data_IF_028939008943
#
_entry.id   IF_028939008943
#
_cell.length_a   1.000
_cell.length_b   1.000
_cell.length_c   1.000
_cell.angle_alpha   90.00
_cell.angle_beta   90.00
_cell.angle_gamma   90.00
#
_symmetry.space_group_name_H-M   'P 1'
#
loop_
_entity.id
_entity.type
_entity.pdbx_description
1 polymer ?
#
# COMPACT_ATOMS: atom_id res chain seq x y z
N UNK A 1 -37.33 -41.52 -40.13
CA UNK A 1 -38.64 -40.71 -40.08
C UNK A 1 -37.26 -39.16 -40.65
N UNK A 2 -37.34 -38.14 -41.99
CA UNK A 2 -36.57 -37.55 -41.63
C UNK A 2 -37.71 -36.32 -42.34
N UNK A 3 -37.43 -35.30 -42.08
CA UNK A 3 -38.39 -33.87 -42.76
C UNK A 3 -37.33 -32.97 -42.18
N UNK A 4 -36.59 -32.44 -43.42
CA UNK A 4 -36.02 -30.88 -43.34
C UNK A 4 -37.12 -30.29 -44.34
N UNK A 5 -37.37 -29.11 -43.38
CA UNK A 5 -37.97 -27.89 -44.32
C UNK A 5 -37.01 -26.32 -44.06
N UNK A 6 -36.09 -26.13 -44.04
CA UNK A 6 -35.88 -24.51 -44.90
C UNK A 6 -36.46 -24.15 -46.17
N UNK A 7 -37.01 -22.97 -46.87
CA UNK A 7 -36.17 -21.81 -47.33
C UNK A 7 -36.49 -21.02 -46.94
N UNK A 8 -36.32 -19.38 -47.19
CA UNK A 8 -35.35 -18.47 -48.15
C UNK A 8 -35.18 -17.24 -48.20
N UNK A 9 -34.47 -16.18 -48.35
CA UNK A 9 -33.82 -15.82 -48.14
C UNK A 9 -34.41 -14.25 -49.28
N UNK A 10 -33.72 -12.91 -49.35
CA UNK A 10 -33.69 -12.30 -50.68
C UNK A 10 -34.71 -11.21 -50.35
N UNK A 11 -34.39 -9.49 -50.62
CA UNK A 11 -33.14 -8.59 -50.54
C UNK A 11 -33.36 -7.31 -50.25
N UNK A 12 -32.00 -6.87 -49.87
CA UNK A 12 -31.69 -5.35 -49.70
C UNK A 12 -32.69 -4.08 -50.25
N UNK A 13 -32.49 -2.54 -49.46
CA UNK A 13 -32.73 -1.91 -50.04
C UNK A 13 -31.31 -0.88 -49.29
N UNK A 14 -31.16 -0.29 -50.36
CA UNK A 14 -29.73 1.10 -49.62
C UNK A 14 -30.11 2.52 -50.12
N UNK A 15 -30.06 3.91 -49.04
CA UNK A 15 -30.60 4.67 -49.81
C UNK A 15 -29.05 5.76 -49.17
N UNK A 16 -28.14 6.70 -49.65
CA UNK A 16 -27.12 7.72 -49.53
C UNK A 16 -27.20 8.77 -49.20
N UNK A 17 -26.74 9.75 -48.18
CA UNK A 17 -26.29 10.92 -48.64
C UNK A 17 -27.45 12.09 -48.39
N UNK A 18 -26.93 13.17 -48.19
CA UNK A 18 -26.27 14.02 -47.65
C UNK A 18 -26.39 15.61 -47.19
N UNK A 19 -25.93 16.34 -47.30
CA UNK A 19 -25.13 17.27 -45.73
C UNK A 19 -26.15 18.51 -45.47
N UNK A 20 -25.65 19.34 -44.18
CA UNK A 20 -25.54 20.67 -43.98
C UNK A 20 -24.44 20.67 -42.55
N UNK A 21 -23.81 22.35 -42.83
CA UNK A 21 -22.48 22.40 -42.53
C UNK A 21 -23.17 23.38 -41.47
N UNK A 22 -21.96 24.12 -40.93
CA UNK A 22 -21.42 24.34 -39.15
C UNK A 22 -21.80 25.50 -38.73
N UNK A 23 -21.83 25.83 -37.13
CA UNK A 23 -22.38 27.03 -36.74
C UNK A 23 -21.54 26.98 -35.88
N UNK A 24 -20.65 28.44 -36.15
CA UNK A 24 -19.47 28.91 -35.13
C UNK A 24 -19.64 28.97 -34.07
N UNK A 25 -18.21 29.44 -33.28
CA UNK A 25 -18.15 29.59 -31.36
C UNK A 25 -18.05 30.95 -31.41
N UNK A 26 -18.57 31.26 -30.27
CA UNK A 26 -17.31 32.22 -29.47
C UNK A 26 -16.16 31.95 -28.57
N UNK A 27 -15.69 31.67 -28.43
CA UNK A 27 -14.04 31.75 -27.84
C UNK A 27 -14.46 32.50 -27.16
N UNK A 28 -14.04 32.60 -25.39
CA UNK A 28 -13.47 33.58 -24.31
C UNK A 28 -11.86 33.07 -24.13
N UNK A 29 -11.26 34.06 -24.59
CA UNK A 29 -10.13 34.36 -24.42
C UNK A 29 -9.65 34.47 -22.89
N UNK A 30 -9.34 33.77 -22.29
CA UNK A 30 -8.53 34.83 -20.77
C UNK A 30 -7.46 34.69 -20.80
N UNK A 31 -6.55 35.84 -21.04
CA UNK A 31 -5.63 36.06 -20.91
C UNK A 31 -5.00 36.62 -19.68
N UNK A 32 -3.91 35.29 -19.34
CA UNK A 32 -3.51 36.11 -17.92
C UNK A 32 -1.98 35.90 -18.16
N UNK A 33 -1.36 37.52 -18.01
CA UNK A 33 0.21 37.35 -18.31
C UNK A 33 0.41 36.56 -17.04
N UNK A 34 1.66 36.27 -17.09
CA UNK A 34 2.87 36.06 -15.85
C UNK A 34 3.51 37.32 -15.64
N UNK A 35 3.01 38.60 -14.83
CA UNK A 35 4.03 39.57 -14.29
C UNK A 35 4.96 39.11 -12.89
N UNK A 36 5.99 38.38 -13.41
CA UNK A 36 6.54 38.76 -12.06
C UNK A 36 6.69 39.84 -11.12
N UNK A 37 6.22 40.51 -10.20
CA UNK A 37 6.68 41.79 -9.59
C UNK A 37 7.15 41.16 -7.77
N UNK A 38 9.01 41.30 -7.40
CA UNK A 38 9.28 41.67 -6.38
C UNK A 38 8.25 42.80 -5.80
N UNK A 39 7.98 42.72 -4.45
CA UNK A 39 8.07 43.64 -2.97
C UNK A 39 10.05 43.88 -2.58
N UNK A 40 10.29 44.49 -2.59
CA UNK A 40 11.49 45.10 -1.96
C UNK A 40 10.41 45.71 -0.62
N UNK A 41 10.58 45.40 0.56
CA UNK A 41 10.12 45.98 1.80
C UNK A 41 11.32 46.17 2.68
N UNK A 42 12.38 47.44 2.87
CA UNK A 42 12.65 47.64 3.82
C UNK A 42 11.88 47.76 4.75
N UNK A 43 11.81 47.63 6.27
CA UNK A 43 11.34 47.89 7.40
C UNK A 43 12.73 47.67 8.39
N UNK A 44 13.16 49.13 8.49
CA UNK A 44 14.09 49.37 9.44
C UNK A 44 12.62 49.08 10.81
N UNK A 45 13.16 48.49 12.09
CA UNK A 45 12.85 48.66 13.61
C UNK A 45 14.05 48.71 14.00
N UNK A 46 14.09 49.53 15.24
CA UNK A 46 15.06 50.21 16.07
C UNK A 46 14.10 49.34 17.69
N UNK A 47 15.61 48.84 17.83
CA UNK A 47 15.46 48.15 19.65
C UNK A 47 16.04 48.88 20.36
N UNK A 48 15.69 50.02 21.54
CA UNK A 48 16.61 50.47 22.36
C UNK A 48 16.34 50.25 23.85
N UNK A 49 17.72 50.31 24.55
CA UNK A 49 17.61 49.91 26.09
C UNK A 49 17.81 48.52 26.38
N UNK A 50 19.39 48.04 26.41
CA UNK A 50 19.80 48.83 27.65
C UNK A 50 19.82 47.93 28.91
N UNK A 51 20.52 47.61 29.96
CA UNK A 51 22.18 47.12 30.30
C UNK A 51 22.72 46.35 31.02
N UNK A 52 24.04 45.93 31.12
CA UNK A 52 24.77 46.95 31.33
C UNK A 52 26.34 45.76 31.67
N UNK A 53 27.57 46.27 31.02
CA UNK A 53 28.99 46.26 31.21
C UNK A 53 29.32 44.56 32.41
N UNK A 54 30.51 44.79 32.33
CA UNK A 54 32.27 45.49 31.31
C UNK A 54 32.89 43.90 31.45
N UNK A 55 33.48 44.59 30.30
CA UNK A 55 34.67 43.77 29.32
C UNK A 55 35.79 44.17 30.17
N UNK A 56 36.93 42.93 30.48
CA UNK A 56 38.18 43.26 30.49
C UNK A 56 39.09 42.60 29.67
N UNK A 57 39.80 43.41 29.23
CA UNK A 57 40.32 42.89 27.94
C UNK A 57 41.91 42.03 28.05
N UNK A 58 42.36 41.27 27.38
CA UNK A 58 43.47 40.89 27.50
C UNK A 58 43.79 39.91 26.02
N UNK A 59 44.94 40.48 25.09
CA UNK A 59 44.92 40.06 23.79
C UNK A 59 45.53 38.76 23.87
N UNK A 60 45.41 38.06 22.58
CA UNK A 60 45.84 36.67 22.31
C UNK A 60 47.49 37.00 22.30
N UNK A 61 48.29 36.58 22.58
CA UNK A 61 49.12 35.86 22.67
C UNK A 61 49.73 34.17 22.40
N UNK A 62 50.61 33.33 21.60
CA UNK A 62 50.35 32.55 21.27
C UNK A 62 51.24 31.53 22.07
N UNK A 63 51.10 30.77 22.73
CA UNK A 63 52.31 29.36 21.97
C UNK A 63 51.71 27.61 23.06
N UNK A 64 51.02 26.98 22.52
CA UNK A 64 51.07 25.75 23.01
C UNK A 64 51.75 24.69 22.30
N UNK A 65 52.62 24.07 22.76
CA UNK A 65 53.75 22.39 22.60
C UNK A 65 52.60 21.69 22.49
N UNK A 66 53.68 20.74 21.35
CA UNK A 66 52.85 19.08 20.92
C UNK A 66 52.43 18.22 22.11
N UNK A 67 51.37 17.76 22.65
CA UNK A 67 50.51 16.81 23.12
C UNK A 67 50.40 16.03 22.01
N UNK A 68 51.07 14.45 21.05
CA UNK A 68 50.13 13.67 20.65
C UNK A 68 49.43 12.83 21.76
N UNK A 69 48.24 12.57 21.97
CA UNK A 69 47.32 11.85 22.51
C UNK A 69 47.00 10.62 21.59
N UNK A 70 47.57 9.59 21.41
CA UNK A 70 47.19 8.49 20.75
C UNK A 70 46.03 7.75 21.62
N UNK A 71 44.80 8.37 21.32
CA UNK A 71 44.13 7.57 21.66
C UNK A 71 42.86 6.82 20.57
N UNK A 72 43.30 5.70 20.55
CA UNK A 72 42.52 4.67 19.75
C UNK A 72 41.39 4.93 20.57
N UNK A 73 40.50 4.97 20.08
CA UNK A 73 38.86 4.95 20.18
C UNK A 73 38.54 3.78 19.20
N UNK A 74 38.00 2.61 19.82
CA UNK A 74 37.34 1.49 18.84
C UNK A 74 36.63 2.36 18.10
N UNK A 75 36.68 2.76 16.81
CA UNK A 75 35.63 3.15 16.18
C UNK A 75 34.53 1.97 15.44
N UNK A 76 33.55 1.96 16.61
CA UNK A 76 32.42 1.16 15.77
C UNK A 76 31.58 1.52 14.79
N UNK A 77 32.56 1.41 13.72
CA UNK A 77 32.06 1.59 12.64
C UNK A 77 30.29 1.00 11.93
N UNK A 78 29.73 1.79 12.46
CA UNK A 78 28.02 1.08 12.62
C UNK A 78 28.16 1.46 10.98
N UNK A 79 28.61 0.14 10.41
CA UNK A 79 27.93 0.26 8.80
C UNK A 79 26.55 0.38 8.74
N UNK A 80 26.55 1.90 7.92
CA UNK A 80 25.41 2.50 7.66
C UNK A 80 24.70 1.11 6.40
N UNK A 81 23.53 0.86 7.02
CA UNK A 81 22.69 0.06 6.01
C UNK A 81 22.09 0.92 4.92
N UNK A 82 21.59 -0.09 3.80
CA UNK A 82 21.51 0.19 2.59
C UNK A 82 20.25 1.36 2.80
N UNK A 83 19.59 1.83 2.70
CA UNK A 83 18.38 2.98 2.69
C UNK A 83 17.49 2.73 1.22
N UNK A 84 18.12 2.90 0.53
CA UNK A 84 17.51 3.02 -0.80
C UNK A 84 16.91 2.21 -2.03
N UNK A 85 16.08 2.29 -2.79
CA UNK A 85 15.15 1.44 -3.56
C UNK A 85 16.42 0.32 -4.25
N UNK A 86 16.27 -0.99 -4.34
CA UNK A 86 17.40 -1.37 -5.17
C UNK A 86 16.78 -1.17 -6.59
N UNK A 87 17.58 -1.37 -7.21
CA UNK A 87 17.28 -1.29 -9.24
C UNK A 87 16.10 -2.41 -9.65
N UNK A 88 15.61 -1.57 -10.33
CA UNK A 88 14.59 -2.63 -11.16
C UNK A 88 15.20 -3.92 -11.91
N UNK A 89 14.33 -5.09 -11.19
CA UNK A 89 14.99 -6.15 -11.99
C UNK A 89 13.15 -6.85 -12.70
N UNK A 90 13.63 -7.90 -13.92
CA UNK A 90 12.39 -8.41 -14.02
C UNK A 90 12.62 -10.33 -13.08
N UNK A 91 11.64 -11.01 -13.21
CA UNK A 91 11.51 -11.77 -12.60
C UNK A 91 11.78 -13.09 -13.59
N UNK A 92 12.62 -13.87 -12.94
CA UNK A 92 13.27 -15.26 -14.03
C UNK A 92 12.51 -16.25 -14.11
N UNK A 93 11.50 -16.31 -13.17
CA UNK A 93 10.45 -16.62 -13.09
C UNK A 93 9.15 -16.54 -13.06
N UNK A 94 7.91 -16.96 -13.42
CA UNK A 94 6.76 -16.78 -13.50
C UNK A 94 5.39 -18.02 -13.87
N UNK A 95 4.48 -17.97 -13.49
CA UNK A 95 3.85 -18.99 -13.10
C UNK A 95 1.87 -18.87 -12.76
N UNK A 96 1.19 -19.66 -12.46
CA UNK A 96 -0.27 -19.33 -12.96
C UNK A 96 -0.35 -20.96 -11.68
N UNK A 97 -0.42 -20.99 -10.64
CA UNK A 97 -1.12 -21.99 -9.79
C UNK A 97 -2.73 -21.88 -9.55
N UNK A 98 -2.71 -23.24 -9.84
CA UNK A 98 -4.53 -23.92 -9.87
C UNK A 98 -4.73 -23.97 -8.10
N UNK A 99 -5.06 -23.83 -7.22
CA UNK A 99 -5.47 -23.42 -6.22
C UNK A 99 -6.50 -24.26 -5.20
N UNK A 100 -7.65 -23.67 -6.25
CA UNK A 100 -8.80 -24.39 -6.00
C UNK A 100 -9.73 -25.23 -7.56
N UNK A 101 -11.15 -25.29 -7.27
CA UNK A 101 -11.51 -25.69 -8.43
C UNK A 101 -11.88 -24.43 -9.15
N UNK A 102 -12.12 -23.49 -8.37
CA UNK A 102 -12.15 -22.30 -8.93
C UNK A 102 -11.33 -21.01 -9.52
N UNK A 103 -10.01 -21.11 -8.62
CA UNK A 103 -9.01 -20.36 -8.74
C UNK A 103 -7.95 -20.46 -9.31
N UNK A 104 -7.47 -19.76 -10.08
CA UNK A 104 -6.14 -20.04 -10.47
C UNK A 104 -5.25 -18.73 -9.86
N UNK A 105 -3.91 -18.23 -9.43
CA UNK A 105 -3.21 -17.20 -8.68
C UNK A 105 -1.64 -17.18 -9.89
N UNK A 106 -1.74 -15.50 -10.10
CA UNK A 106 -0.38 -15.67 -10.45
C UNK A 106 0.63 -15.56 -9.15
N UNK A 107 1.59 -15.91 -10.07
CA UNK A 107 2.64 -15.92 -9.05
C UNK A 107 4.28 -15.65 -9.98
N UNK A 108 5.24 -14.86 -9.28
CA UNK A 108 6.64 -14.94 -9.56
C UNK A 108 7.93 -14.71 -8.74
N UNK A 109 8.96 -15.18 -9.26
CA UNK A 109 10.05 -15.17 -8.81
C UNK A 109 11.30 -14.10 -9.21
N UNK A 110 11.66 -13.43 -8.13
CA UNK A 110 12.92 -12.61 -8.73
C UNK A 110 14.24 -12.66 -7.76
N UNK A 111 15.07 -11.25 -8.10
CA UNK A 111 16.41 -11.74 -7.03
C UNK A 111 17.48 -12.99 -7.30
N UNK A 112 17.71 -13.47 -6.63
CA UNK A 112 18.73 -15.14 -6.57
C UNK A 112 17.85 -16.10 -6.18
N UNK A 113 17.98 -17.39 -7.25
CA UNK A 113 17.39 -18.59 -7.20
C UNK A 113 18.11 -18.95 -5.74
N UNK A 114 18.78 -19.09 -5.54
CA UNK A 114 19.17 -19.60 -3.99
C UNK A 114 19.70 -18.90 -2.83
N UNK A 115 18.36 -17.63 -3.09
CA UNK A 115 18.97 -17.11 -2.47
C UNK A 115 17.84 -17.05 -0.67
N UNK A 116 17.61 -16.06 0.22
CA UNK A 116 16.99 -16.70 1.15
C UNK A 116 15.55 -16.09 0.93
N UNK A 117 14.23 -16.97 1.12
CA UNK A 117 13.18 -16.77 0.52
C UNK A 117 12.33 -15.47 1.37
N UNK A 118 11.37 -14.79 0.23
CA UNK A 118 10.89 -13.60 1.14
C UNK A 118 9.27 -13.59 0.02
N UNK A 119 8.33 -13.99 0.38
CA UNK A 119 6.98 -13.98 -0.10
C UNK A 119 6.83 -12.41 0.26
N UNK A 120 6.11 -11.32 -0.61
CA UNK A 120 5.66 -10.36 -0.24
C UNK A 120 3.88 -10.41 -0.50
N UNK A 121 3.12 -10.19 -0.03
CA UNK A 121 2.04 -10.02 0.38
C UNK A 121 1.30 -8.32 0.31
N UNK A 122 1.05 -8.26 -1.26
CA UNK A 122 0.46 -6.93 -1.65
C UNK A 122 -1.15 -6.50 -0.15
N UNK A 123 -1.13 -5.12 -1.07
CA UNK A 123 -2.01 -4.28 -0.08
C UNK A 123 -3.96 -4.65 -0.83
N UNK A 124 -4.62 -3.84 -0.12
CA UNK A 124 -5.73 -3.77 -0.71
C UNK A 124 -6.82 -4.05 0.55
N UNK A 125 -7.82 -5.36 0.52
CA UNK A 125 -7.18 -6.13 -0.40
C UNK A 125 -7.68 -6.23 -1.91
N UNK A 126 -7.40 -6.81 -2.48
CA UNK A 126 -7.58 -6.85 -4.07
C UNK A 126 -6.76 -6.02 -5.41
N UNK A 127 -5.15 -5.96 -4.95
CA UNK A 127 -4.31 -4.43 -5.49
C UNK A 127 -3.57 -5.12 -6.48
N UNK A 128 -3.01 -6.26 -5.91
CA UNK A 128 -2.21 -7.09 -7.08
C UNK A 128 -0.92 -6.12 -6.95
N UNK A 129 0.27 -7.16 -7.18
CA UNK A 129 1.46 -6.66 -7.14
C UNK A 129 1.96 -5.70 -8.46
N UNK A 130 3.28 -5.14 -8.14
CA UNK A 130 3.96 -4.44 -9.39
C UNK A 130 5.49 -4.35 -9.30
N UNK A 131 5.90 -4.11 -10.53
CA UNK A 131 7.66 -4.21 -10.76
C UNK A 131 8.41 -3.59 -9.59
N UNK A 132 7.52 -2.55 -8.87
CA UNK A 132 8.08 -1.54 -7.79
C UNK A 132 8.35 -2.28 -6.75
N UNK A 133 7.36 -3.60 -6.48
CA UNK A 133 7.44 -4.17 -5.17
C UNK A 133 8.82 -5.11 -5.07
N UNK A 134 9.53 -5.61 -6.10
CA UNK A 134 10.58 -6.04 -6.14
C UNK A 134 11.71 -5.56 -5.50
N UNK A 135 11.66 -4.01 -5.41
CA UNK A 135 12.88 -3.26 -5.26
C UNK A 135 13.06 -3.37 -3.47
N UNK A 136 12.59 -3.72 -2.63
CA UNK A 136 12.49 -3.89 -1.20
C UNK A 136 13.13 -4.49 -0.88
N UNK A 137 14.19 -5.34 -1.81
CA UNK A 137 15.19 -6.40 -1.30
C UNK A 137 16.31 -6.58 -1.98
N UNK A 138 17.16 -6.58 -1.35
CA UNK A 138 18.59 -6.75 -2.30
C UNK A 138 18.92 -8.11 -2.92
N UNK A 139 18.40 -8.20 -4.28
CA UNK A 139 18.42 -8.91 -5.24
C UNK A 139 19.59 -10.15 -5.36
N UNK A 140 21.01 -9.75 -4.87
CA UNK A 140 21.88 -11.01 -5.08
C UNK A 140 21.54 -11.59 -3.58
N UNK A 141 20.68 -11.56 -2.51
CA UNK A 141 20.41 -12.20 -0.90
C UNK A 141 19.10 -12.97 -1.45
N UNK A 142 17.92 -12.03 -1.50
CA UNK A 142 16.99 -12.68 -1.52
C UNK A 142 16.47 -13.36 -2.56
N UNK A 143 15.37 -14.29 -2.57
CA UNK A 143 14.65 -14.91 -3.73
C UNK A 143 13.47 -14.58 -3.52
N UNK A 144 12.75 -14.09 -4.56
CA UNK A 144 11.74 -12.85 -4.15
C UNK A 144 10.51 -13.63 -4.95
N UNK A 145 9.64 -13.90 -3.84
CA UNK A 145 8.41 -14.34 -4.17
C UNK A 145 7.24 -13.05 -4.28
N UNK A 146 6.44 -13.11 -5.84
CA UNK A 146 5.38 -12.08 -5.48
C UNK A 146 4.29 -12.83 -5.70
N UNK A 147 2.95 -12.70 -5.59
CA UNK A 147 1.63 -13.16 -6.18
C UNK A 147 0.54 -12.53 -6.33
N UNK A 148 -0.43 -12.75 -6.86
CA UNK A 148 -1.55 -11.69 -7.04
C UNK A 148 -2.44 -12.60 -6.01
N UNK A 149 -2.92 -11.99 -5.26
CA UNK A 149 -4.24 -12.66 -4.14
C UNK A 149 -5.42 -12.84 -5.13
N UNK A 150 -6.72 -14.01 -4.80
CA UNK A 150 -7.19 -14.54 -5.70
C UNK A 150 -8.36 -13.35 -6.04
N UNK A 151 -8.49 -13.23 -7.61
CA UNK A 151 -9.12 -12.31 -8.35
C UNK A 151 -8.76 -10.95 -8.52
N UNK A 152 -7.46 -10.77 -8.24
CA UNK A 152 -6.95 -9.61 -8.03
C UNK A 152 -5.57 -9.74 -9.51
N UNK A 153 -5.25 -8.53 -10.09
CA UNK A 153 -3.98 -8.51 -10.32
C UNK A 153 -4.05 -9.50 -11.95
N UNK A 154 -2.83 -10.97 -11.96
CA UNK A 154 -3.19 -11.38 -13.19
C UNK A 154 -4.09 -13.02 -12.60
N UNK A 155 -4.18 -13.04 -11.41
CA UNK A 155 -5.30 -13.92 -10.90
C UNK A 155 -6.59 -14.28 -11.27
N UNK A 156 -7.05 -15.69 -11.83
CA UNK A 156 -8.32 -15.29 -12.41
C UNK A 156 -9.41 -16.69 -11.38
N UNK A 157 -10.67 -16.09 -11.65
CA UNK A 157 -11.23 -15.32 -12.32
C UNK A 157 -10.98 -13.89 -11.65
N UNK A 158 -11.39 -12.96 -12.44
CA UNK A 158 -11.18 -11.43 -12.20
C UNK A 158 -12.24 -10.80 -11.29
N UNK A 159 -12.03 -10.27 -10.47
CA UNK A 159 -13.36 -9.54 -9.09
C UNK A 159 -13.71 -10.86 -8.72
N UNK A 160 -13.14 -11.73 -8.42
CA UNK A 160 -14.51 -13.25 -7.84
C UNK A 160 -14.28 -13.01 -6.77
N UNK A 161 -15.16 -13.01 -5.87
CA UNK A 161 -15.73 -13.22 -4.52
C UNK A 161 -15.82 -14.52 -3.83
N UNK A 162 -15.83 -15.70 -4.53
CA UNK A 162 -16.40 -17.35 -4.50
C UNK A 162 -14.96 -17.32 -4.01
N UNK A 163 -15.35 -18.13 -2.68
CA UNK A 163 -14.09 -18.67 -2.12
C UNK A 163 -13.11 -17.56 -2.31
N UNK A 164 -13.01 -16.64 -1.51
CA UNK A 164 -12.34 -15.05 -1.30
C UNK A 164 -12.36 -14.81 -0.40
N UNK A 165 -11.97 -15.70 0.68
CA UNK A 165 -11.38 -14.99 2.32
C UNK A 165 -10.45 -15.34 2.88
N UNK A 166 -10.12 -14.62 4.08
CA UNK A 166 -8.70 -14.39 4.89
C UNK A 166 -8.35 -16.01 5.11
N UNK A 167 -9.03 -16.82 4.93
CA UNK A 167 -8.53 -18.60 5.50
C UNK A 167 -8.40 -18.99 4.14
N UNK A 168 -8.97 -18.87 3.24
CA UNK A 168 -8.68 -18.78 1.97
C UNK A 168 -7.28 -18.55 1.20
N UNK A 169 -6.93 -17.59 1.66
CA UNK A 169 -5.52 -16.76 0.95
C UNK A 169 -4.51 -17.46 1.59
N UNK A 170 -4.67 -17.37 2.94
CA UNK A 170 -3.87 -18.40 3.82
C UNK A 170 -3.36 -19.49 2.96
N UNK A 171 -4.60 -20.58 2.93
CA UNK A 171 -4.39 -21.98 2.20
C UNK A 171 -3.85 -21.74 0.90
N UNK A 172 -3.61 -20.79 0.25
CA UNK A 172 -2.80 -20.33 -0.89
C UNK A 172 -1.52 -19.67 -0.49
N UNK A 173 -1.39 -18.95 0.12
CA UNK A 173 0.26 -18.62 0.76
C UNK A 173 1.06 -20.28 1.16
N UNK A 174 0.33 -21.25 1.49
CA UNK A 174 1.20 -22.20 2.03
C UNK A 174 0.98 -23.17 0.25
N UNK A 175 0.18 -23.13 -0.19
CA UNK A 175 -0.06 -24.00 -1.68
C UNK A 175 1.30 -23.85 -2.53
N UNK A 176 1.33 -21.89 -2.53
CA UNK A 176 2.44 -21.62 -3.23
C UNK A 176 3.98 -21.79 -2.48
N UNK A 177 4.27 -21.73 -1.22
CA UNK A 177 5.54 -22.41 -0.09
C UNK A 177 5.81 -23.55 -0.64
N UNK A 178 4.77 -24.62 -0.25
CA UNK A 178 4.42 -25.69 -1.01
C UNK A 178 5.57 -26.32 -2.89
N UNK A 179 4.43 -25.48 -3.76
CA UNK A 179 4.70 -25.65 -4.81
C UNK A 179 6.06 -25.22 -5.55
N UNK A 180 6.23 -24.24 -4.76
CA UNK A 180 8.29 -23.66 -5.22
C UNK A 180 9.22 -24.30 -4.50
N UNK A 181 8.84 -25.32 -3.35
CA UNK A 181 9.79 -26.24 -3.01
C UNK A 181 10.58 -25.52 -1.47
N UNK A 182 9.46 -24.43 -1.16
CA UNK A 182 10.44 -23.57 0.23
C UNK A 182 9.64 -24.01 1.48
N UNK A 183 10.87 -24.20 2.30
CA UNK A 183 10.54 -25.22 3.72
C UNK A 183 9.88 -23.51 4.76
N UNK A 184 10.62 -22.56 4.53
CA UNK A 184 10.45 -21.77 5.47
C UNK A 184 10.99 -19.93 4.93
N UNK A 185 10.42 -18.69 5.38
CA UNK A 185 10.36 -17.87 4.29
C UNK A 185 10.22 -16.84 5.58
N UNK A 186 10.62 -15.56 4.92
CA UNK A 186 10.39 -14.17 5.43
C UNK A 186 8.85 -14.23 4.75
N UNK A 187 8.49 -12.86 5.38
CA UNK A 187 6.42 -12.43 5.35
C UNK A 187 7.07 -10.88 5.08
N UNK A 188 6.91 -10.71 4.16
CA UNK A 188 6.94 -8.82 3.68
C UNK A 188 5.47 -8.58 3.47
N UNK A 189 4.68 -7.89 4.27
CA UNK A 189 3.43 -7.27 3.64
C UNK A 189 2.94 -5.70 4.54
N UNK A 190 2.18 -4.92 3.79
CA UNK A 190 1.50 -4.09 4.23
C UNK A 190 0.17 -3.12 3.84
N UNK A 191 -0.50 -2.45 4.92
CA UNK A 191 -1.91 -2.19 4.46
C UNK A 191 -2.45 -3.44 4.53
N UNK A 192 -3.51 -4.31 4.11
CA UNK A 192 -3.98 -5.14 3.66
C UNK A 192 -2.99 -6.52 4.03
N UNK A 193 -1.59 -5.99 3.54
CA UNK A 193 -1.00 -7.33 3.60
C UNK A 193 -0.19 -7.14 4.62
N UNK A 194 -0.22 -6.38 5.79
CA UNK A 194 0.18 -6.90 6.78
C UNK A 194 -0.88 -7.23 7.84
N UNK A 195 -2.08 -7.11 7.33
CA UNK A 195 -3.19 -7.94 7.45
C UNK A 195 -3.22 -9.88 7.72
N UNK A 196 -2.68 -9.72 6.21
CA UNK A 196 -2.71 -10.87 5.92
C UNK A 196 -1.55 -11.70 6.33
N UNK A 197 -0.40 -10.38 6.47
CA UNK A 197 1.03 -11.38 7.17
C UNK A 197 0.74 -12.18 8.37
N UNK A 198 0.17 -11.13 9.33
CA UNK A 198 -0.10 -11.18 10.88
C UNK A 198 -1.23 -12.53 10.76
N UNK A 199 -2.13 -12.86 10.11
CA UNK A 199 -3.21 -13.89 10.19
C UNK A 199 -2.05 -15.10 9.74
N UNK A 200 -1.60 -14.99 8.31
CA UNK A 200 -0.65 -16.32 8.11
C UNK A 200 -0.01 -16.66 9.05
N UNK A 201 1.53 -15.45 9.84
CA UNK A 201 2.39 -15.80 10.67
C UNK A 201 1.50 -16.45 11.74
N UNK A 202 0.27 -16.22 11.85
CA UNK A 202 -0.05 -16.49 13.76
C UNK A 202 -0.91 -18.26 13.33
N UNK A 203 -0.74 -18.49 11.84
CA UNK A 203 -1.45 -20.00 11.44
C UNK A 203 -0.55 -20.83 11.44
N UNK A 204 1.02 -20.11 10.76
CA UNK A 204 1.62 -21.39 10.65
C UNK A 204 3.12 -20.63 10.89
N UNK A 205 3.02 -20.28 12.33
CA UNK A 205 4.19 -19.52 13.22
C UNK A 205 5.98 -20.47 12.53
N UNK A 206 5.64 -21.47 12.22
CA UNK A 206 7.22 -22.65 11.90
C UNK A 206 7.67 -22.16 10.73
N UNK A 207 6.59 -21.24 9.59
CA UNK A 207 7.16 -21.34 8.44
C UNK A 207 8.01 -19.91 8.10
N UNK A 208 7.82 -18.82 9.19
CA UNK A 208 8.07 -17.38 8.94
C UNK A 208 9.56 -17.30 10.11
N UNK A 209 10.58 -17.22 9.32
CA UNK A 209 11.67 -16.69 9.10
C UNK A 209 11.94 -15.23 9.89
N UNK A 210 11.13 -13.90 9.52
CA UNK A 210 11.09 -12.66 10.01
C UNK A 210 9.81 -12.41 8.96
N UNK A 211 9.49 -11.14 9.49
CA UNK A 211 8.26 -10.09 9.45
C UNK A 211 9.04 -8.65 9.08
N UNK A 212 8.56 -8.11 7.53
CA UNK A 212 8.41 -6.45 7.63
C UNK A 212 7.05 -6.18 7.72
N UNK A 213 6.65 -5.93 8.31
CA UNK A 213 5.33 -5.16 8.11
C UNK A 213 4.95 -3.23 7.66
N UNK A 214 3.96 -2.52 7.30
CA UNK A 214 3.86 -1.74 7.14
C UNK A 214 2.42 -1.08 7.38
N UNK A 215 1.97 -0.24 7.22
CA UNK A 215 0.83 1.00 7.35
C UNK A 215 -0.45 -0.34 8.12
N UNK A 216 -0.52 -0.28 9.27
CA UNK A 216 -0.87 -1.80 10.08
C UNK A 216 -2.43 -1.28 10.06
N UNK A 217 -2.85 -2.41 9.63
CA UNK A 217 -4.19 -2.78 9.25
C UNK A 217 -4.59 -3.89 10.16
N UNK A 218 -5.41 -3.89 11.27
CA UNK A 218 -6.32 -4.77 12.05
C UNK A 218 -7.62 -5.39 11.69
N UNK A 219 -8.26 -4.63 11.02
CA UNK A 219 -9.50 -4.68 9.95
C UNK A 219 -10.43 -4.87 11.48
N UNK A 220 -10.43 -3.89 12.62
CA UNK A 220 -10.87 -3.35 13.57
C UNK A 220 -12.51 -3.04 13.33
N UNK A 221 -13.84 -2.79 13.47
CA UNK A 221 -14.83 -1.78 13.06
C UNK A 221 -14.41 -0.51 13.10
N UNK A 222 -13.64 0.19 14.33
CA UNK A 222 -13.11 1.50 14.31
C UNK A 222 -11.85 1.78 13.25
N UNK A 223 -11.74 1.06 12.65
CA UNK A 223 -10.71 1.73 11.42
C UNK A 223 -11.27 1.52 10.51
N UNK A 224 -12.54 0.47 10.06
CA UNK A 224 -13.19 0.91 8.71
C UNK A 224 -14.23 1.83 9.02
N UNK A 225 -14.56 2.33 10.16
CA UNK A 225 -15.48 3.18 10.71
C UNK A 225 -14.69 4.85 10.32
N UNK A 226 -13.60 4.87 11.08
CA UNK A 226 -12.33 5.54 10.54
C UNK A 226 -12.45 6.20 9.03
N UNK A 227 -12.43 5.23 8.15
CA UNK A 227 -12.38 5.10 6.96
C UNK A 227 -12.89 5.25 5.79
N UNK A 228 -13.91 4.41 6.22
CA UNK A 228 -15.34 4.13 5.34
C UNK A 228 -16.72 5.15 5.99
N UNK A 229 -16.70 5.41 7.08
CA UNK A 229 -18.07 6.02 7.65
C UNK A 229 -18.21 7.76 8.35
N UNK A 230 -16.74 7.90 7.44
CA UNK A 230 -16.56 9.23 7.67
C UNK A 230 -15.95 10.28 8.96
N UNK A 231 -14.99 9.28 9.86
CA UNK A 231 -13.48 9.84 10.19
C UNK A 231 -12.49 10.80 9.26
N UNK A 232 -12.25 9.95 8.35
CA UNK A 232 -10.95 10.49 7.68
C UNK A 232 -11.76 12.14 6.88
N UNK A 233 -12.64 11.83 6.79
CA UNK A 233 -13.39 12.74 6.16
C UNK A 233 -12.84 14.30 6.65
N UNK A 234 -12.97 14.30 8.33
CA UNK A 234 -12.29 15.65 8.87
C UNK A 234 -10.59 16.24 8.68
N UNK A 235 -9.95 15.19 7.24
CA UNK A 235 -9.03 15.55 6.88
C UNK A 235 -9.06 15.83 5.61
N UNK A 236 -9.77 15.36 4.77
CA UNK A 236 -9.97 15.10 3.15
C UNK A 236 -11.70 15.36 2.91
N UNK A 237 -12.16 16.70 2.85
CA UNK A 237 -13.20 16.85 3.12
C UNK A 237 -14.18 16.62 1.64
N UNK A 238 -13.03 16.98 0.72
CA UNK A 238 -13.35 17.15 -0.73
C UNK A 238 -12.97 16.33 -1.95
N UNK A 239 -12.32 15.23 -1.05
CA UNK A 239 -12.13 13.82 -1.86
C UNK A 239 -13.00 12.87 -1.18
N UNK A 240 -14.06 13.56 0.07
CA UNK A 240 -15.06 12.71 0.52
C UNK A 240 -16.43 12.63 0.13
N UNK A 241 -16.11 14.27 -0.14
CA UNK A 241 -17.89 14.39 -1.16
C UNK A 241 -18.35 13.58 -2.18
N UNK A 242 -17.53 13.41 -3.23
CA UNK A 242 -17.97 12.71 -4.03
C UNK A 242 -17.83 11.03 -3.91
N UNK A 243 -17.25 10.55 -2.91
CA UNK A 243 -17.49 9.22 -1.93
C UNK A 243 -18.68 9.03 -1.52
N UNK A 244 -19.41 9.96 -0.97
CA UNK A 244 -20.33 10.07 -0.01
C UNK A 244 -21.72 10.47 -0.91
N UNK A 245 -21.58 11.28 -2.00
CA UNK A 245 -22.54 11.87 -3.18
C UNK A 245 -23.24 10.68 -3.55
N UNK A 246 -22.22 9.99 -4.03
CA UNK A 246 -22.61 8.85 -4.77
C UNK A 246 -24.18 7.80 -3.81
N UNK A 247 -24.01 7.77 -2.99
CA UNK A 247 -24.62 7.27 -2.21
C UNK A 247 -26.04 8.19 -1.84
N UNK A 248 -27.45 7.55 -1.94
CA UNK A 248 -28.21 8.67 -1.60
C UNK A 248 -28.72 8.60 -0.05
N UNK A 249 -28.92 9.70 0.15
CA UNK A 249 -28.91 10.43 1.76
C UNK A 249 -29.44 9.15 2.76
N UNK A 250 -30.93 8.70 2.02
CA UNK A 250 -31.58 7.48 2.89
C UNK A 250 -30.50 6.34 3.28
N UNK A 251 -29.44 5.98 2.35
CA UNK A 251 -29.02 4.78 2.47
C UNK A 251 -27.15 5.24 3.26
N UNK A 252 -27.32 6.36 3.44
CA UNK A 252 -25.86 6.97 4.27
C UNK A 252 -25.74 6.53 5.80
N UNK A 253 -26.40 5.37 6.47
CA UNK A 253 -26.13 4.99 7.90
C UNK A 253 -25.13 3.74 7.32
N UNK A 254 -24.63 3.27 6.45
CA UNK A 254 -23.38 2.63 6.49
C UNK A 254 -23.03 2.86 5.11
N UNK A 255 -22.30 3.73 4.61
CA UNK A 255 -21.63 3.60 3.41
C UNK A 255 -20.77 2.10 2.57
N UNK A 256 -20.46 1.28 3.75
CA UNK A 256 -19.60 0.37 3.78
C UNK A 256 -21.03 -0.50 2.83
N UNK A 257 -21.89 -0.91 3.79
CA UNK A 257 -23.11 -1.38 3.24
C UNK A 257 -23.87 -1.40 1.93
N UNK A 258 -23.88 0.17 1.81
CA UNK A 258 -24.36 0.67 0.21
C UNK A 258 -23.61 0.63 -0.78
N UNK A 259 -22.45 0.87 -0.15
CA UNK A 259 -21.32 0.25 -1.61
C UNK A 259 -21.87 -0.84 -1.99
N UNK A 260 -21.73 -1.73 -0.89
CA UNK A 260 -21.64 -3.41 -1.08
C UNK A 260 -22.84 -3.57 -1.79
N UNK A 261 -23.77 -3.64 -1.78
CA UNK A 261 -25.24 -3.59 -2.82
C UNK A 261 -24.91 -3.42 -4.42
N UNK A 262 -24.03 -2.02 -4.29
CA UNK A 262 -23.25 -1.62 -6.03
C UNK A 262 -22.64 -2.26 -6.08
N UNK A 263 -21.74 -2.67 -5.82
CA UNK A 263 -20.41 -3.43 -6.34
C UNK A 263 -20.97 -4.34 -6.80
N UNK A 264 -22.07 -5.22 -6.36
CA UNK A 264 -22.94 -6.73 -6.08
C UNK A 264 -23.79 -6.86 -6.97
N UNK A 265 -24.12 -5.42 -7.78
CA UNK A 265 -25.64 -5.49 -8.89
C UNK A 265 -25.23 -5.65 -9.93
N UNK A 266 -26.56 -6.38 -10.27
CA UNK A 266 -26.55 -6.76 -11.99
C UNK A 266 -26.25 -6.16 -12.91
N UNK A 267 -26.22 -4.70 -12.77
CA UNK A 267 -25.83 -3.55 -13.99
C UNK A 267 -24.39 -3.29 -13.40
N UNK A 268 -23.70 -3.48 -14.44
CA UNK A 268 -22.34 -3.03 -14.81
C UNK A 268 -22.17 -1.77 -14.57
N UNK A 269 -22.68 -0.56 -15.09
CA UNK A 269 -22.16 0.45 -15.37
C UNK A 269 -22.62 1.39 -13.42
N UNK A 270 -23.89 0.54 -12.26
CA UNK A 270 -23.65 0.83 -11.64
C UNK A 270 -22.58 0.15 -10.83
N UNK A 271 -21.66 -1.06 -10.93
CA UNK A 271 -20.95 -1.45 -10.13
C UNK A 271 -19.53 -0.68 -10.68
N UNK A 272 -19.15 -0.12 -12.31
CA UNK A 272 -18.21 0.33 -12.45
C UNK A 272 -17.83 1.91 -11.44
N UNK A 273 -19.41 2.21 -11.32
CA UNK A 273 -19.63 3.73 -10.81
C UNK A 273 -19.18 3.67 -9.29
N UNK A 274 -19.40 2.74 -8.47
CA UNK A 274 -18.99 2.67 -7.14
C UNK A 274 -17.73 1.96 -6.99
N UNK A 275 -17.09 1.17 -8.47
CA UNK A 275 -15.75 0.98 -8.15
C UNK A 275 -14.94 2.32 -8.49
N UNK A 276 -14.94 2.96 -9.00
CA UNK A 276 -14.25 4.07 -9.39
C UNK A 276 -14.31 5.01 -7.97
N UNK A 277 -15.81 5.24 -7.06
CA UNK A 277 -15.38 6.21 -6.54
C UNK A 277 -14.91 5.71 -5.56
N UNK A 278 -15.03 4.54 -4.73
CA UNK A 278 -14.24 3.78 -3.65
C UNK A 278 -12.71 3.50 -4.14
N UNK A 279 -12.17 3.55 -5.10
CA UNK A 279 -11.04 3.49 -5.27
C UNK A 279 -10.43 4.61 -5.45
N UNK A 280 -10.88 5.76 -5.89
CA UNK A 280 -10.67 6.82 -6.04
C UNK A 280 -10.21 7.85 -4.35
N UNK A 281 -11.46 7.42 -3.68
CA UNK A 281 -11.17 7.74 -1.95
C UNK A 281 -10.15 7.13 -1.52
N UNK A 282 -9.88 6.11 -1.56
CA UNK A 282 -8.39 5.89 -1.40
C UNK A 282 -7.06 6.09 -1.78
N UNK A 283 -7.50 6.26 -3.40
CA UNK A 283 -6.18 6.83 -3.92
C UNK A 283 -5.74 7.88 -3.57
N UNK A 284 -6.55 8.84 -3.30
CA UNK A 284 -6.37 10.45 -3.03
C UNK A 284 -5.87 10.89 -1.49
N UNK A 285 -5.91 9.76 -0.80
CA UNK A 285 -5.83 9.50 0.42
C UNK A 285 -4.26 8.91 1.37
N UNK A 286 -3.54 8.29 0.19
CA UNK A 286 -2.96 6.95 0.48
C UNK A 286 -1.59 8.05 0.69
N UNK A 287 -1.22 9.19 0.37
CA UNK A 287 0.42 9.94 -0.03
C UNK A 287 -0.12 11.30 1.12
N UNK A 288 0.91 11.74 1.87
CA UNK A 288 0.52 12.84 2.70
C UNK A 288 0.45 14.05 1.66
N UNK A 289 1.26 13.93 0.59
CA UNK A 289 1.10 14.98 -0.14
C UNK A 289 0.16 14.40 -1.57
N UNK A 290 -0.75 14.88 -2.38
CA UNK A 290 -1.25 14.16 -3.16
C UNK A 290 -0.34 13.61 -4.12
N UNK A 291 -0.45 12.60 -4.82
CA UNK A 291 0.24 11.59 -6.17
C UNK A 291 -0.46 11.79 -7.51
N UNK A 292 -0.72 12.65 -8.17
CA UNK A 292 -1.42 12.72 -9.24
C UNK A 292 -1.65 11.19 -10.36
N UNK A 293 -0.26 10.49 -10.26
CA UNK A 293 -0.02 9.14 -10.84
C UNK A 293 -1.19 8.14 -10.01
N UNK A 294 -0.89 8.06 -8.90
CA UNK A 294 -1.64 7.20 -8.10
C UNK A 294 -3.41 7.40 -8.00
N UNK A 295 -3.54 8.53 -8.07
CA UNK A 295 -4.94 9.11 -8.38
C UNK A 295 -5.61 8.85 -9.55
N UNK A 296 -4.84 8.52 -10.84
CA UNK A 296 -5.32 8.01 -11.93
C UNK A 296 -5.49 6.27 -12.21
N UNK A 297 -5.15 5.53 -11.13
CA UNK A 297 -5.27 4.01 -11.20
C UNK A 297 -6.82 3.92 -10.86
N UNK A 298 -7.41 4.85 -9.84
CA UNK A 298 -8.74 5.02 -9.97
C UNK A 298 -9.39 5.25 -11.01
N UNK A 299 -9.23 5.67 -12.32
CA UNK A 299 -9.38 5.73 -13.69
C UNK A 299 -9.79 4.57 -14.50
N UNK A 300 -8.68 3.40 -14.08
CA UNK A 300 -8.86 2.05 -15.10
C UNK A 300 -9.94 1.41 -14.12
N UNK A 301 -11.00 1.09 -14.99
CA UNK A 301 -12.69 0.37 -14.82
C UNK A 301 -11.84 -1.31 -14.43
N UNK A 302 -11.58 -1.84 -14.70
CA UNK A 302 -10.97 -3.27 -14.51
C UNK A 302 -9.58 -3.25 -13.13
N UNK A 303 -9.11 -2.50 -12.64
CA UNK A 303 -8.51 -2.06 -11.79
C UNK A 303 -9.44 -1.94 -10.22
N UNK A 304 -10.41 -0.58 -10.82
CA UNK A 304 -11.10 -0.17 -9.40
C UNK A 304 -12.47 -1.10 -9.62
N UNK A 305 -12.67 -2.38 -9.91
CA UNK A 305 -13.68 -2.93 -10.11
C UNK A 305 -12.85 -4.41 -8.99
N UNK A 306 -11.96 -4.75 -9.55
CA UNK A 306 -11.40 -6.08 -8.92
C UNK A 306 -10.90 -5.23 -7.14
N UNK A 307 -10.33 -4.05 -7.02
CA UNK A 307 -9.94 -3.35 -5.96
C UNK A 307 -11.41 -3.43 -5.29
N UNK A 308 -12.35 -2.40 -5.42
CA UNK A 308 -13.21 -2.11 -4.70
C UNK A 308 -14.11 -3.43 -4.34
N UNK A 309 -14.25 -4.15 -5.25
CA UNK A 309 -15.32 -5.54 -4.85
C UNK A 309 -15.00 -5.99 -3.79
N UNK A 310 -13.58 -6.70 -4.31
CA UNK A 310 -13.07 -7.52 -3.38
C UNK A 310 -12.64 -6.68 -1.77
N UNK A 311 -11.67 -5.62 -1.74
CA UNK A 311 -11.83 -4.73 -0.39
C UNK A 311 -12.76 -4.67 0.37
N UNK A 312 -14.31 -3.70 -0.25
CA UNK A 312 -15.15 -4.20 0.59
C UNK A 312 -16.32 -5.52 0.70
N UNK A 313 -15.80 -6.29 0.32
CA UNK A 313 -16.42 -7.93 0.39
C UNK A 313 -15.67 -8.50 1.89
N UNK A 314 -14.15 -7.96 1.89
CA UNK A 314 -13.59 -8.35 3.39
C UNK A 314 -14.02 -7.49 4.78
N UNK A 315 -14.51 -6.01 3.63
CA UNK A 315 -15.03 -5.51 5.18
C UNK A 315 -16.06 -5.59 5.69
N UNK A 316 -17.20 -5.73 4.75
CA UNK A 316 -18.87 -5.69 5.01
C UNK A 316 -18.79 -7.66 6.13
N UNK A 317 -17.31 -8.50 5.59
CA UNK A 317 -17.38 -9.77 6.14
C UNK A 317 -16.43 -9.90 7.62
N UNK A 318 -15.70 -8.60 7.80
CA UNK A 318 -14.70 -8.18 9.23
C UNK A 318 -13.60 -9.12 9.16
N UNK A 319 -13.33 -8.84 7.94
CA UNK A 319 -12.19 -9.96 7.45
C UNK A 319 -12.32 -11.51 7.51
N UNK A 320 -13.12 -12.00 8.08
CA UNK A 320 -13.88 -13.55 8.31
C UNK A 320 -13.18 -13.64 9.65
N UNK A 321 -12.70 -13.04 10.33
CA UNK A 321 -12.35 -13.28 11.68
C UNK A 321 -13.13 -13.23 12.75
N UNK A 322 -13.16 -14.33 13.60
CA UNK A 322 -13.70 -14.45 14.84
C UNK A 322 -14.10 -13.74 15.69
N UNK A 323 -13.30 -12.58 16.05
CA UNK A 323 -13.46 -11.45 16.83
C UNK A 323 -12.93 -10.34 16.29
N UNK A 324 -13.27 -8.97 16.40
CA UNK A 324 -12.90 -7.60 16.14
C UNK A 324 -11.48 -7.52 16.61
N UNK A 325 -11.16 -7.88 17.86
CA UNK A 325 -9.40 -8.14 18.23
C UNK A 325 -8.74 -9.11 17.81
N UNK A 326 -9.24 -9.95 16.48
CA UNK A 326 -8.60 -11.54 16.54
C UNK A 326 -7.00 -11.42 16.16
N UNK A 327 -6.62 -10.51 15.49
CA UNK A 327 -5.33 -10.23 15.19
C UNK A 327 -4.30 -10.00 16.56
N UNK A 328 -4.85 -8.76 17.30
CA UNK A 328 -4.20 -8.87 18.64
C UNK A 328 -4.32 -9.72 19.61
N UNK A 329 -5.59 -10.36 19.44
CA UNK A 329 -5.06 -11.23 20.41
C UNK A 329 -4.22 -13.00 20.38
N UNK A 330 -4.26 -12.96 19.39
CA UNK A 330 -3.44 -13.75 18.72
C UNK A 330 -1.76 -13.38 18.38
N UNK A 331 -1.53 -12.24 18.94
CA UNK A 331 0.01 -11.71 18.84
C UNK A 331 1.18 -13.03 19.02
N UNK A 332 0.43 -13.29 20.66
CA UNK A 332 1.49 -14.00 21.56
C UNK A 332 2.36 -15.38 20.33
N UNK A 333 1.43 -16.15 19.67
CA UNK A 333 1.79 -17.03 19.14
C UNK A 333 2.96 -16.38 17.85
N UNK A 334 3.32 -15.38 17.79
CA UNK A 334 4.15 -14.79 16.87
C UNK A 334 5.38 -14.14 17.43
N UNK A 335 5.04 -13.66 18.42
CA UNK A 335 6.31 -12.90 19.78
C UNK A 335 7.95 -13.08 19.12
N UNK A 336 7.85 -14.66 19.25
CA UNK A 336 9.19 -14.83 19.00
C UNK A 336 9.88 -14.39 17.57
N UNK A 337 9.20 -14.28 16.51
CA UNK A 337 9.45 -14.09 15.23
C UNK A 337 10.51 -12.95 14.94
N UNK A 338 11.36 -12.59 14.01
CA UNK A 338 12.13 -10.97 14.21
C UNK A 338 11.00 -9.92 13.60
N UNK A 339 10.58 -9.78 14.06
CA UNK A 339 9.52 -8.35 12.93
C UNK A 339 9.80 -6.78 13.20
N UNK A 340 10.05 -6.00 12.33
CA UNK A 340 9.81 -4.61 12.00
C UNK A 340 8.33 -4.08 11.83
N UNK A 341 8.06 -3.34 12.17
CA UNK A 341 6.34 -2.64 12.03
C UNK A 341 6.82 -1.15 11.39
N UNK A 342 6.78 -0.64 10.19
CA UNK A 342 6.99 0.48 9.60
C UNK A 342 5.35 1.50 9.58
N UNK A 343 5.52 2.47 10.31
CA UNK A 343 4.19 3.35 10.24
C UNK A 343 4.20 4.55 10.20
N UNK A 344 3.55 5.23 8.77
CA UNK A 344 3.59 7.02 8.59
C UNK A 344 2.72 7.49 9.58
N UNK A 345 3.47 8.63 9.74
CA UNK A 345 2.66 9.31 11.29
C UNK A 345 1.00 10.03 10.61
N UNK A 346 1.27 10.46 9.65
CA UNK A 346 -0.12 10.72 9.20
C UNK A 346 -0.47 9.50 8.08
N UNK A 347 -0.40 8.73 8.31
CA UNK A 347 -1.25 7.44 7.57
C UNK A 347 -3.02 7.71 7.63
N UNK A 348 -3.30 8.19 6.81
CA UNK A 348 -4.77 8.29 7.22
C UNK A 348 -5.70 7.26 6.74
N UNK A 349 -5.36 6.15 5.82
CA UNK A 349 -5.70 5.04 5.63
C UNK A 349 -5.75 3.92 5.96
N UNK A 350 -5.08 3.83 7.25
CA UNK A 350 -4.57 2.81 8.28
C UNK A 350 -3.77 3.66 9.49
N UNK A 351 -5.27 4.24 10.60
CA UNK A 351 -4.38 5.36 11.20
C UNK A 351 -3.60 4.40 12.46
N UNK A 352 -2.32 5.65 12.60
CA UNK A 352 -1.41 5.56 13.54
C UNK A 352 -1.93 4.54 15.22
N UNK A 353 -2.93 4.83 15.28
CA UNK A 353 -3.87 4.46 16.23
C UNK A 353 -3.35 2.23 15.71
N UNK A 354 -3.71 1.72 15.09
CA UNK A 354 -3.43 0.26 14.93
C UNK A 354 -2.00 -0.28 15.57
N UNK A 355 -1.04 1.01 14.52
CA UNK A 355 0.14 0.36 14.53
C UNK A 355 0.98 0.48 16.40
N UNK A 356 0.42 1.91 16.75
CA UNK A 356 0.54 1.88 18.18
C UNK A 356 -0.36 1.09 19.10
N UNK A 357 -1.36 -0.02 18.76
CA UNK A 357 -1.90 -1.08 19.69
C UNK A 357 -0.97 -2.17 19.22
N UNK A 358 -0.80 -2.77 18.04
CA UNK A 358 0.08 -3.63 17.49
C UNK A 358 1.64 -3.67 18.35
N UNK A 359 1.99 -2.48 18.59
CA UNK A 359 3.64 -2.15 19.01
C UNK A 359 3.11 -2.44 20.66
N UNK A 360 2.56 -1.82 21.25
CA UNK A 360 2.29 -2.62 22.60
C UNK A 360 2.20 -3.90 23.11
N UNK A 361 1.14 -4.56 22.14
CA UNK A 361 0.93 -6.19 22.38
C UNK A 361 2.34 -6.88 21.59
N UNK A 362 2.99 -5.75 21.51
CA UNK A 362 4.51 -7.38 20.69
C UNK A 362 5.09 -6.21 20.84
N UNK A 363 6.04 -6.11 22.35
CA UNK A 363 6.92 -5.04 22.39
C UNK A 363 8.27 -5.73 22.08
N UNK A 364 8.73 -7.21 21.74
CA UNK A 364 9.81 -7.41 20.60
C UNK A 364 9.79 -7.42 19.35
N UNK A 365 8.76 -6.47 18.89
CA UNK A 365 8.79 -6.13 17.65
C UNK A 365 9.53 -4.64 17.43
N UNK A 366 10.81 -4.29 16.69
CA UNK A 366 11.07 -3.16 16.54
C UNK A 366 10.27 -1.79 15.85
N UNK A 367 9.89 -1.28 16.48
CA UNK A 367 9.07 -0.09 16.03
C UNK A 367 9.30 1.30 15.32
N UNK A 368 8.97 1.67 14.32
CA UNK A 368 9.36 2.91 13.60
C UNK A 368 8.38 3.65 13.00
N UNK A 369 8.59 4.87 13.20
CA UNK A 369 7.45 5.78 12.78
C UNK A 369 8.02 7.20 12.24
N UNK A 370 7.80 6.93 10.83
CA UNK A 370 8.16 7.95 9.61
C UNK A 370 7.32 9.20 9.92
N UNK A 371 8.56 10.26 10.47
CA UNK A 371 7.28 11.83 10.83
C UNK A 371 6.16 11.96 10.25
N UNK A 372 6.77 12.06 8.80
CA UNK A 372 6.94 13.09 7.56
C UNK A 372 5.94 12.24 6.39
N UNK A 373 5.54 10.98 6.51
CA UNK A 373 5.16 10.39 5.65
C UNK A 373 3.51 9.71 5.90
N UNK A 374 2.57 9.34 4.95
CA UNK A 374 1.07 9.06 4.68
C UNK A 374 1.64 7.33 4.45
N UNK A 375 0.57 6.93 4.05
CA UNK A 375 -0.21 5.52 4.05
C UNK A 375 1.32 4.56 3.33
N UNK A 376 1.33 5.40 2.12
CA UNK A 376 2.15 4.64 0.51
C UNK A 376 3.72 3.82 0.92
N UNK A 377 3.63 2.59 0.89
CA UNK A 377 4.98 2.19 0.82
C UNK A 377 5.93 3.00 -0.23
N UNK A 378 5.47 3.67 -0.72
CA UNK A 378 6.68 4.91 -2.11
C UNK A 378 6.81 6.17 -1.27
N UNK A 379 6.19 6.31 0.05
CA UNK A 379 6.89 7.29 0.73
C UNK A 379 8.17 7.35 1.23
N UNK A 380 9.04 8.45 0.92
CA UNK A 380 10.48 8.43 0.37
C UNK A 380 11.36 7.91 2.24
N UNK A 381 10.19 8.41 3.34
CA UNK A 381 10.65 7.86 4.68
C UNK A 381 10.24 6.71 4.95
N UNK A 382 9.62 5.68 4.62
CA UNK A 382 8.74 4.73 4.75
C UNK A 382 9.46 3.70 3.52
N UNK A 383 10.06 3.90 2.13
CA UNK A 383 10.60 3.06 1.77
C UNK A 383 11.92 2.68 1.86
N UNK A 384 12.54 3.88 2.43
CA UNK A 384 13.75 3.93 3.12
C UNK A 384 13.87 2.88 4.34
N UNK A 385 13.07 2.74 5.62
CA UNK A 385 12.42 2.02 6.76
C UNK A 385 12.32 0.46 6.25
N UNK A 386 11.85 0.44 4.90
CA UNK A 386 11.07 -0.84 4.60
C UNK A 386 12.62 -1.69 3.82
N UNK A 387 13.17 -1.05 3.34
CA UNK A 387 14.61 -1.40 2.92
C UNK A 387 15.73 -1.47 3.94
N UNK A 388 16.12 -0.74 4.72
CA UNK A 388 16.57 -0.84 5.91
C UNK A 388 16.34 -2.20 7.05
N UNK A 389 14.75 -2.38 7.09
CA UNK A 389 14.28 -3.49 7.81
C UNK A 389 14.95 -4.98 7.23
N UNK A 390 14.64 -5.35 6.14
CA UNK A 390 15.19 -6.40 4.83
C UNK A 390 17.12 -6.41 5.02
N UNK A 391 17.62 -5.23 4.99
CA UNK A 391 18.91 -5.46 5.52
C UNK A 391 18.93 -5.94 6.76
N UNK A 392 18.30 -5.44 8.05
CA UNK A 392 18.47 -6.16 8.93
C UNK A 392 18.66 -7.42 9.31
N UNK A 393 17.31 -7.93 8.67
CA UNK A 393 17.10 -9.04 8.79
C UNK A 393 17.69 -10.22 7.94
N UNK A 394 18.59 -9.48 7.06
CA UNK A 394 19.46 -10.15 5.87
C UNK A 394 20.81 -10.24 6.66
N UNK A 395 21.32 -9.04 7.25
CA UNK A 395 22.49 -9.08 8.48
C UNK A 395 22.06 -10.18 9.58
N UNK A 396 21.13 -10.40 10.60
CA UNK A 396 20.82 -11.27 11.25
C UNK A 396 20.65 -12.59 10.81
N UNK A 397 20.31 -13.06 9.80
CA UNK A 397 20.72 -14.39 8.83
C UNK A 397 22.32 -14.77 8.70
N UNK A 398 22.48 -13.51 8.04
CA UNK A 398 24.11 -14.34 7.42
C UNK A 398 24.89 -13.77 9.11
N UNK A 399 24.63 -13.70 10.10
CA UNK A 399 25.27 -13.20 11.30
C UNK A 399 25.05 -14.77 11.96
N UNK A 400 24.00 -15.60 11.79
CA UNK A 400 23.47 -16.66 12.70
C UNK A 400 23.46 -17.71 11.66
N UNK A 401 23.61 -18.26 10.86
CA UNK A 401 24.24 -19.22 9.56
C UNK A 401 25.73 -19.27 10.02
#
# INVERSE_FOLDING_TARGET
>A
MLTFITPSTIPYAAAASSPSSPLLIPTRTSSFSLLSHNPSLNKKLSFSGGKGFPVLRAQSTSYNSEQQFDSMEPTNESTELNRNLYRNIEPYSTGILKVSDVHTIYWEQSGNPNGHPVVFLHGGPGGGTSPSNRRFFDPEFYRIILFDQRGAGKSTPHACLVENTTWDLIDDIEKLREHLEIPEWQVFGGSWGSTLSLAYSQAHPDKVTGMVLRGIFLLRKKEIDWFYEGGAAAIYPDAWEPFRELIPENERGSLVDAYHKRLNSDDLQTQFAAARAWTKWEMMTAHLLPNEENIKKGDDDEFSLAFARIENHYFVNKGFFSSDSFLLDNVDKIRHIKTTIVQGRYDVCCPMMSAWDLHKAWPEAEFKVVQDAGHSANEPGISAELVEANEKLKNIIKNGS
#
